data_IF_180923650604
#
_entry.id   IF_180923650604
#
_cell.length_a   1.000
_cell.length_b   1.000
_cell.length_c   1.000
_cell.angle_alpha   90.00
_cell.angle_beta   90.00
_cell.angle_gamma   90.00
#
_symmetry.space_group_name_H-M   'P 1'
#
loop_
_entity.id
_entity.type
_entity.pdbx_description
1 polymer ?
#
# COMPACT_ATOMS: atom_id res chain seq x y z
N UNK A 1 -30.24 9.61 0.09
CA UNK A 1 -30.62 10.36 -1.44
C UNK A 1 -29.38 9.26 -2.00
N UNK A 2 -29.65 9.13 -3.23
CA UNK A 2 -28.86 8.67 -3.97
C UNK A 2 -27.89 9.49 -5.48
N UNK A 3 -26.57 9.50 -5.48
CA UNK A 3 -26.23 10.38 -5.96
C UNK A 3 -25.39 9.91 -7.59
N UNK A 4 -26.09 8.93 -8.00
CA UNK A 4 -25.62 8.04 -9.61
C UNK A 4 -25.86 9.00 -10.68
N UNK A 5 -26.87 10.12 -10.53
CA UNK A 5 -27.56 11.23 -11.78
C UNK A 5 -26.37 12.01 -11.67
N UNK A 6 -25.17 11.98 -11.07
CA UNK A 6 -24.38 13.28 -11.29
C UNK A 6 -23.04 13.17 -10.96
N UNK A 7 -22.87 11.83 -10.25
CA UNK A 7 -21.54 11.54 -9.45
C UNK A 7 -21.07 10.08 -10.40
N UNK A 8 -19.73 10.67 -11.21
CA UNK A 8 -19.33 8.84 -12.03
C UNK A 8 -18.05 8.82 -11.83
N UNK A 9 -17.18 8.43 -10.85
CA UNK A 9 -15.55 8.52 -10.53
C UNK A 9 -14.88 8.34 -12.18
N UNK A 10 -15.40 7.68 -12.63
CA UNK A 10 -14.74 6.89 -13.97
C UNK A 10 -15.02 7.38 -15.60
N UNK A 11 -16.01 9.01 -15.36
CA UNK A 11 -15.97 10.23 -16.26
C UNK A 11 -14.29 10.63 -16.36
N UNK A 12 -14.45 11.31 -17.65
CA UNK A 12 -13.36 11.98 -18.11
C UNK A 12 -13.45 13.56 -17.35
N UNK A 13 -14.34 13.81 -17.35
CA UNK A 13 -14.41 15.01 -16.90
C UNK A 13 -14.66 15.11 -14.85
N UNK A 14 -14.77 13.85 -14.31
CA UNK A 14 -14.36 13.87 -12.90
C UNK A 14 -13.11 13.26 -12.74
N UNK A 15 -12.98 12.65 -13.25
CA UNK A 15 -10.73 12.64 -13.66
C UNK A 15 -9.56 13.85 -13.92
N UNK A 16 -10.27 14.72 -14.74
CA UNK A 16 -10.34 15.60 -15.06
C UNK A 16 -10.21 16.75 -14.15
N UNK A 17 -11.04 17.28 -13.47
CA UNK A 17 -11.59 18.08 -12.39
C UNK A 17 -12.33 17.58 -11.43
N UNK A 18 -12.41 17.01 -10.73
CA UNK A 18 -12.89 16.35 -9.16
C UNK A 18 -13.34 17.07 -8.69
N UNK A 19 -12.97 18.67 -8.26
CA UNK A 19 -13.17 19.59 -7.55
C UNK A 19 -14.56 20.16 -7.18
N UNK A 20 -15.16 20.49 -8.33
CA UNK A 20 -16.53 21.04 -8.10
C UNK A 20 -17.46 19.72 -8.01
N UNK A 21 -17.26 18.49 -8.24
CA UNK A 21 -18.53 17.06 -7.85
C UNK A 21 -17.78 16.96 -6.56
N UNK A 22 -16.90 17.18 -6.13
CA UNK A 22 -16.43 17.06 -4.64
C UNK A 22 -17.10 17.69 -3.67
N UNK A 23 -17.24 18.96 -4.18
CA UNK A 23 -17.55 20.16 -3.76
C UNK A 23 -19.29 20.21 -3.26
N UNK A 24 -19.51 19.42 -4.22
CA UNK A 24 -21.38 19.58 -4.17
C UNK A 24 -21.62 18.11 -3.48
N UNK A 25 -20.56 17.54 -3.79
CA UNK A 25 -20.83 15.96 -2.62
C UNK A 25 -20.96 16.34 -1.24
N UNK A 26 -19.80 17.60 -0.72
CA UNK A 26 -19.73 17.69 0.98
C UNK A 26 -20.61 18.49 0.94
N UNK A 27 -21.35 19.48 0.59
CA UNK A 27 -22.17 20.17 0.79
C UNK A 27 -23.26 20.23 0.55
N UNK A 28 -24.35 19.52 -0.60
CA UNK A 28 -25.44 18.92 -0.60
C UNK A 28 -25.84 17.73 -0.58
N UNK A 29 -24.81 16.74 -0.01
CA UNK A 29 -25.12 15.26 0.03
C UNK A 29 -23.70 14.74 0.66
N UNK A 30 -23.60 15.27 2.00
CA UNK A 30 -22.51 14.85 3.01
C UNK A 30 -22.67 13.54 3.40
N UNK A 31 -23.81 12.79 3.04
CA UNK A 31 -23.83 11.26 3.54
C UNK A 31 -24.68 10.88 2.38
N UNK A 32 -24.77 9.88 1.45
CA UNK A 32 -25.32 9.62 0.35
C UNK A 32 -24.85 8.07 -0.34
N UNK A 33 -26.10 7.92 -1.26
CA UNK A 33 -26.17 6.22 -1.12
C UNK A 33 -25.37 6.46 -3.05
N UNK A 34 -24.31 5.81 -3.03
CA UNK A 34 -23.83 5.26 -4.49
C UNK A 34 -23.97 3.80 -4.80
N UNK A 35 -25.12 4.02 -5.90
CA UNK A 35 -25.77 2.17 -6.04
C UNK A 35 -24.71 1.73 -6.80
N UNK A 36 -23.89 2.26 -7.85
CA UNK A 36 -23.46 1.55 -8.73
C UNK A 36 -22.00 0.42 -7.91
N UNK A 37 -21.63 1.50 -6.67
CA UNK A 37 -20.76 0.57 -5.92
C UNK A 37 -21.47 0.17 -4.71
N UNK A 38 -23.14 -0.17 -4.05
CA UNK A 38 -23.69 -0.75 -2.96
C UNK A 38 -23.18 0.13 -2.13
N UNK A 39 -22.08 1.02 -2.23
CA UNK A 39 -21.56 1.96 -1.10
C UNK A 39 -22.54 3.38 -0.77
N UNK A 40 -22.40 3.57 1.07
CA UNK A 40 -22.54 5.06 1.27
C UNK A 40 -21.48 5.28 0.68
N UNK A 41 -21.40 6.61 0.64
CA UNK A 41 -20.24 7.88 0.34
C UNK A 41 -20.11 8.76 1.80
N UNK A 42 -19.49 8.90 2.18
CA UNK A 42 -19.48 9.87 3.20
C UNK A 42 -18.48 11.30 3.03
N UNK A 43 -18.49 12.23 2.71
CA UNK A 43 -17.89 13.47 2.70
C UNK A 43 -17.77 14.19 3.95
N UNK A 44 -16.89 15.35 3.90
CA UNK A 44 -16.77 16.58 5.06
C UNK A 44 -16.29 15.85 6.31
N UNK A 45 -15.06 16.62 6.69
CA UNK A 45 -14.23 16.29 7.80
C UNK A 45 -14.48 15.52 8.60
N UNK A 46 -15.61 16.23 9.64
CA UNK A 46 -16.25 16.08 10.61
C UNK A 46 -17.16 14.41 10.92
N UNK A 47 -17.72 14.15 9.65
CA UNK A 47 -18.45 12.74 9.05
C UNK A 47 -17.58 11.82 9.05
N UNK A 48 -16.50 12.25 8.56
CA UNK A 48 -15.27 11.11 7.80
C UNK A 48 -14.73 10.75 9.49
N UNK A 49 -14.03 11.59 10.14
CA UNK A 49 -13.89 11.48 11.33
C UNK A 49 -14.47 10.22 12.22
N UNK A 50 -16.13 10.90 12.51
CA UNK A 50 -17.05 10.44 13.14
C UNK A 50 -16.71 8.97 12.53
N UNK A 51 -16.98 8.84 11.05
CA UNK A 51 -16.64 6.84 10.71
C UNK A 51 -15.30 6.42 11.38
N UNK A 52 -14.22 6.90 11.17
CA UNK A 52 -12.92 6.44 11.51
C UNK A 52 -12.73 5.74 12.41
N UNK A 53 -13.65 6.61 13.68
CA UNK A 53 -13.78 6.30 15.31
C UNK A 53 -14.71 5.34 15.94
N UNK A 54 -15.90 5.56 15.17
CA UNK A 54 -16.91 4.49 15.19
C UNK A 54 -16.92 3.02 15.16
N UNK A 55 -16.72 2.47 16.17
CA UNK A 55 -16.30 0.82 16.62
C UNK A 55 -17.19 -0.09 16.30
N UNK A 56 -17.87 0.53 15.13
CA UNK A 56 -19.18 -0.68 14.68
C UNK A 56 -19.18 -0.65 13.21
N UNK A 57 -18.35 0.05 12.46
CA UNK A 57 -17.63 0.20 11.38
C UNK A 57 -16.65 -0.53 11.26
N UNK A 58 -15.92 -1.34 9.82
CA UNK A 58 -14.88 -2.14 10.09
C UNK A 58 -13.97 -2.35 8.90
N UNK A 59 -13.19 -2.23 8.71
CA UNK A 59 -12.18 -2.22 7.42
C UNK A 59 -12.15 -3.78 6.87
N UNK A 60 -12.37 -5.18 7.67
CA UNK A 60 -12.59 -6.42 7.21
C UNK A 60 -13.98 -6.17 6.16
N UNK A 61 -13.28 -6.33 4.88
CA UNK A 61 -14.09 -6.14 3.82
C UNK A 61 -14.68 -7.33 3.34
N UNK A 62 -14.57 -8.71 4.54
CA UNK A 62 -15.26 -9.89 4.43
C UNK A 62 -16.79 -9.85 5.31
N UNK A 63 -16.70 -8.56 5.84
CA UNK A 63 -18.03 -8.74 6.51
C UNK A 63 -19.08 -7.37 5.83
N UNK A 64 -18.67 -7.11 4.74
CA UNK A 64 -20.02 -6.47 3.71
C UNK A 64 -20.63 -7.62 2.92
N UNK A 65 -22.02 -6.99 3.17
CA UNK A 65 -22.88 -8.35 2.47
C UNK A 65 -22.84 -8.71 1.20
N UNK A 66 -22.25 -7.76 0.71
CA UNK A 66 -21.54 -7.68 -1.37
C UNK A 66 -20.55 -8.09 -1.41
N UNK A 67 -20.03 -9.17 -0.31
CA UNK A 67 -18.52 -9.33 -0.57
C UNK A 67 -18.50 -10.43 -0.98
N UNK A 68 -17.51 -11.02 -1.94
CA UNK A 68 -17.31 -12.56 -2.58
C UNK A 68 -17.26 -13.33 -2.17
N UNK A 69 -17.89 -14.62 -2.35
CA UNK A 69 -17.77 -15.98 -1.05
C UNK A 69 -16.30 -16.05 -1.09
N UNK A 70 -16.18 -15.66 0.31
CA UNK A 70 -14.33 -16.52 0.88
C UNK A 70 -13.39 -17.29 -0.04
N UNK A 71 -13.04 -17.27 -0.59
CA UNK A 71 -12.16 -18.66 -0.74
C UNK A 71 -11.54 -19.25 0.73
N UNK A 72 -11.07 -20.31 0.43
CA UNK A 72 -10.02 -20.71 1.43
C UNK A 72 -8.71 -20.09 1.07
N UNK A 73 -7.83 -20.45 2.16
CA UNK A 73 -6.59 -19.53 1.59
C UNK A 73 -5.68 -20.53 1.09
N UNK A 74 -6.15 -22.10 0.37
CA UNK A 74 -5.38 -22.54 -0.68
C UNK A 74 -5.69 -22.05 -2.02
N UNK A 75 -6.89 -22.10 -2.62
CA UNK A 75 -7.49 -21.24 -3.37
C UNK A 75 -7.51 -20.24 -3.45
N UNK A 76 -6.70 -19.11 -2.94
CA UNK A 76 -6.04 -17.43 -3.38
C UNK A 76 -5.00 -17.69 -3.76
N UNK A 77 -4.56 -16.41 -4.89
CA UNK A 77 -3.74 -16.23 -5.47
C UNK A 77 -3.03 -15.43 -4.60
N UNK A 78 -1.76 -15.62 -5.14
CA UNK A 78 -0.68 -14.64 -4.26
C UNK A 78 -0.77 -13.48 -3.62
N UNK A 79 -1.81 -12.37 -4.95
CA UNK A 79 -1.48 -10.93 -3.82
C UNK A 79 -3.48 -11.26 -3.60
N UNK A 80 -4.10 -12.03 -3.49
CA UNK A 80 -5.24 -12.20 -2.32
C UNK A 80 -4.71 -12.87 -1.33
N UNK A 81 -3.64 -13.29 -1.00
CA UNK A 81 -2.75 -14.15 0.30
C UNK A 81 -2.66 -12.64 1.07
N UNK A 82 -1.36 -11.92 -0.28
CA UNK A 82 -0.73 -10.35 1.00
C UNK A 82 -1.83 -9.49 0.95
N UNK A 83 -3.09 -9.43 0.49
CA UNK A 83 -4.09 -8.54 0.96
C UNK A 83 -5.00 -8.62 2.73
N UNK A 84 -5.26 -10.24 2.02
CA UNK A 84 -5.66 -10.55 3.47
C UNK A 84 -4.83 -10.73 4.38
N UNK A 85 -3.77 -10.46 4.48
CA UNK A 85 -2.88 -9.87 5.71
C UNK A 85 -1.83 -8.79 5.87
N UNK A 86 -2.83 -7.65 5.07
CA UNK A 86 -2.49 -6.36 4.92
C UNK A 86 -3.05 -5.88 5.87
N UNK A 87 -2.27 -4.74 6.65
CA UNK A 87 -2.56 -4.02 8.07
C UNK A 87 -4.20 -2.94 7.63
N UNK A 88 -4.56 -2.63 6.22
CA UNK A 88 -5.62 -1.90 6.03
C UNK A 88 -6.70 -2.77 6.06
N UNK A 89 -6.79 -3.79 5.74
CA UNK A 89 -7.69 -4.70 5.79
C UNK A 89 -8.22 -5.57 6.67
N UNK A 90 -7.51 -5.68 7.62
CA UNK A 90 -7.67 -6.51 8.66
C UNK A 90 -8.64 -5.93 9.69
N UNK A 91 -9.50 -6.91 10.45
CA UNK A 91 -10.22 -6.49 11.96
C UNK A 91 -9.23 -5.93 12.74
N UNK A 92 -10.18 -5.00 13.59
CA UNK A 92 -9.64 -4.27 14.48
C UNK A 92 -8.70 -5.06 15.70
N UNK A 93 -8.75 -6.66 15.99
CA UNK A 93 -8.09 -7.11 16.99
C UNK A 93 -6.55 -7.50 16.10
N UNK A 94 -6.57 -8.31 14.92
CA UNK A 94 -5.50 -8.15 14.29
C UNK A 94 -4.60 -6.93 13.68
N UNK A 95 -5.27 -6.29 13.18
CA UNK A 95 -4.33 -4.79 13.30
C UNK A 95 -3.83 -4.17 14.66
N UNK A 96 -4.42 -4.35 15.47
CA UNK A 96 -3.77 -3.93 16.84
C UNK A 96 -2.82 -4.47 16.65
N UNK A 97 -2.69 -5.75 17.16
CA UNK A 97 -1.19 -7.17 17.07
C UNK A 97 -0.65 -6.71 15.97
N UNK A 98 -0.81 -6.71 14.80
CA UNK A 98 0.36 -6.34 13.90
C UNK A 98 0.89 -5.44 14.06
N UNK A 99 0.38 -3.97 14.49
CA UNK A 99 0.94 -2.79 14.35
C UNK A 99 1.62 -2.46 15.64
N UNK A 100 1.67 -3.31 16.61
CA UNK A 100 2.01 -3.23 17.92
C UNK A 100 3.39 -4.01 17.82
N UNK A 101 3.42 -5.16 16.75
CA UNK A 101 4.85 -5.74 16.50
C UNK A 101 5.87 -4.93 15.31
N UNK A 102 4.90 -3.87 14.67
CA UNK A 102 5.69 -3.52 13.21
C UNK A 102 5.94 -2.40 13.93
N UNK A 103 5.62 -1.52 14.93
CA UNK A 103 5.91 -0.28 15.63
C UNK A 103 7.82 -0.07 16.15
N UNK A 104 8.55 -1.42 16.63
CA UNK A 104 9.52 -1.01 16.89
C UNK A 104 10.95 -0.87 15.74
N UNK A 105 9.94 -1.44 14.21
CA UNK A 105 10.73 -1.47 12.68
C UNK A 105 10.88 0.24 12.23
N UNK A 106 9.70 1.08 13.12
CA UNK A 106 9.56 2.79 12.64
C UNK A 106 10.36 3.48 13.77
N UNK A 107 11.28 2.90 14.47
CA UNK A 107 12.08 3.23 15.11
C UNK A 107 12.69 4.60 14.60
N UNK A 108 13.27 6.03 15.57
CA UNK A 108 13.70 7.09 15.00
C UNK A 108 15.11 7.07 14.56
N UNK A 109 15.92 5.70 15.00
CA UNK A 109 17.47 5.12 14.55
C UNK A 109 17.13 4.39 12.93
N UNK A 110 15.88 3.90 12.56
CA UNK A 110 15.40 2.94 11.62
C UNK A 110 15.57 4.41 10.47
N UNK A 111 14.70 5.31 10.59
CA UNK A 111 14.35 6.47 10.43
C UNK A 111 15.49 7.67 9.84
N UNK A 112 16.20 7.75 11.02
CA UNK A 112 17.86 8.21 10.43
C UNK A 112 18.51 7.45 9.22
N UNK A 113 18.58 6.26 9.25
CA UNK A 113 19.53 5.50 8.01
C UNK A 113 18.44 5.68 7.23
N UNK A 114 17.12 5.14 6.99
CA UNK A 114 16.47 6.09 6.22
C UNK A 114 16.83 7.29 4.88
N UNK A 115 16.93 8.66 6.00
CA UNK A 115 17.13 9.63 5.40
C UNK A 115 18.30 9.71 5.00
N UNK A 116 19.20 9.23 5.58
CA UNK A 116 20.55 8.84 4.63
C UNK A 116 20.59 8.32 3.25
N UNK A 117 20.18 6.95 3.52
CA UNK A 117 19.84 6.49 2.23
C UNK A 117 18.88 6.60 1.32
N UNK A 118 18.19 7.22 1.72
CA UNK A 118 17.16 8.30 0.44
C UNK A 118 18.11 9.78 0.05
N UNK A 119 19.28 10.10 0.58
CA UNK A 119 19.91 11.42 -0.03
C UNK A 119 20.98 10.89 -1.36
N UNK A 120 21.01 9.42 -0.67
CA UNK A 120 22.36 9.13 -1.78
C UNK A 120 21.81 8.54 -2.67
N UNK A 121 20.36 7.62 -2.58
CA UNK A 121 19.84 7.31 -3.93
C UNK A 121 19.45 8.44 -5.01
N UNK A 122 19.13 9.72 -4.02
CA UNK A 122 18.54 10.76 -4.78
C UNK A 122 19.70 11.51 -5.65
N UNK A 123 20.87 11.83 -5.31
CA UNK A 123 22.25 11.88 -5.93
C UNK A 123 22.69 10.88 -6.79
N UNK A 124 22.60 9.53 -6.55
CA UNK A 124 22.66 8.55 -7.53
C UNK A 124 22.22 8.92 -8.88
N UNK A 125 20.86 9.07 -8.10
CA UNK A 125 19.65 9.09 -9.89
C UNK A 125 19.95 10.37 -10.86
N UNK A 126 20.39 11.82 -9.70
CA UNK A 126 20.59 12.67 -10.81
C UNK A 126 22.02 12.68 -11.84
N UNK A 127 22.88 11.79 -10.75
CA UNK A 127 24.20 11.93 -11.45
C UNK A 127 23.77 10.58 -12.74
N UNK A 128 23.23 9.48 -12.60
CA UNK A 128 22.49 8.83 -13.77
C UNK A 128 22.17 10.00 -14.98
N UNK A 129 21.27 10.28 -14.74
CA UNK A 129 20.29 11.25 -15.10
C UNK A 129 21.18 12.39 -15.77
N UNK A 130 22.70 12.74 -15.44
CA UNK A 130 23.55 13.71 -15.82
C UNK A 130 22.94 15.01 -16.35
N UNK A 131 23.23 15.66 -17.29
CA UNK A 131 22.94 17.41 -17.76
C UNK A 131 21.91 17.20 -18.95
N UNK A 132 20.86 16.69 -19.06
CA UNK A 132 20.36 16.79 -20.47
C UNK A 132 19.62 18.71 -20.05
N UNK A 133 19.42 18.74 -21.34
CA UNK A 133 18.39 20.13 -21.42
C UNK A 133 16.88 19.77 -20.47
N UNK A 134 16.53 19.19 -20.19
CA UNK A 134 15.41 18.68 -19.92
C UNK A 134 15.00 17.20 -19.83
N UNK A 135 14.27 17.00 -18.26
CA UNK A 135 13.88 15.57 -18.35
C UNK A 135 12.27 15.50 -17.57
N UNK A 136 11.87 14.28 -17.52
CA UNK A 136 11.13 14.12 -17.02
C UNK A 136 11.18 13.96 -15.37
N UNK A 137 10.64 14.83 -14.95
CA UNK A 137 10.88 14.52 -13.16
C UNK A 137 10.18 13.66 -12.43
N UNK A 138 9.06 13.51 -12.69
CA UNK A 138 8.09 12.23 -12.78
C UNK A 138 8.26 11.05 -12.74
N UNK A 139 8.86 10.22 -13.89
CA UNK A 139 9.21 9.18 -13.96
C UNK A 139 10.38 8.81 -13.79
N UNK A 140 11.53 9.77 -13.74
CA UNK A 140 12.73 9.77 -13.18
C UNK A 140 12.86 9.91 -11.88
N UNK A 141 12.56 10.46 -11.40
CA UNK A 141 12.65 10.59 -9.49
C UNK A 141 11.51 9.92 -8.70
N UNK A 142 10.14 11.35 -9.19
CA UNK A 142 8.95 10.88 -8.29
C UNK A 142 8.87 9.29 -8.42
N UNK A 143 8.85 8.51 -9.35
CA UNK A 143 8.27 7.56 -9.32
C UNK A 143 9.52 6.04 -8.79
N UNK A 144 10.16 6.50 -8.74
CA UNK A 144 11.93 5.68 -8.80
C UNK A 144 12.01 5.59 -7.64
N UNK A 145 12.23 6.60 -6.90
CA UNK A 145 13.13 6.91 -5.76
C UNK A 145 12.75 6.90 -4.10
N UNK A 146 11.51 7.02 -4.13
CA UNK A 146 10.46 6.09 -2.80
C UNK A 146 10.52 4.85 -2.79
N UNK A 147 10.72 3.90 -3.97
CA UNK A 147 10.52 2.47 -4.31
C UNK A 147 11.37 1.97 -3.71
N UNK A 148 12.44 2.48 -4.26
CA UNK A 148 13.89 2.30 -3.99
C UNK A 148 14.43 2.14 -2.39
N UNK A 149 14.01 3.89 -2.15
CA UNK A 149 14.22 4.26 -0.59
C UNK A 149 13.71 2.86 0.07
N UNK A 150 12.31 2.78 -0.51
CA UNK A 150 11.68 0.94 0.80
C UNK A 150 12.25 0.11 0.41
N UNK A 151 12.97 -0.26 -0.86
CA UNK A 151 13.77 -1.58 -1.20
C UNK A 151 14.89 -1.29 -0.34
N UNK A 152 15.72 -0.11 -0.19
CA UNK A 152 17.05 -0.15 0.94
C UNK A 152 16.73 -0.27 2.43
N UNK A 153 15.46 0.26 2.95
CA UNK A 153 15.23 0.02 4.08
C UNK A 153 14.75 -1.77 4.20
N UNK A 154 14.19 -2.51 3.25
CA UNK A 154 13.53 -3.77 3.90
C UNK A 154 14.93 -4.50 3.43
N UNK A 155 15.93 -3.88 3.06
CA UNK A 155 17.48 -4.78 3.14
C UNK A 155 17.55 -5.31 1.31
N UNK A 156 16.44 -4.84 0.66
CA UNK A 156 16.50 -5.69 -0.73
C UNK A 156 17.89 -5.30 -1.81
N UNK A 157 18.53 -6.60 -2.24
CA UNK A 157 19.97 -5.94 -3.06
C UNK A 157 19.60 -5.44 -4.41
N UNK A 158 20.85 -4.71 -4.36
CA UNK A 158 20.43 -3.29 -5.35
C UNK A 158 19.95 -4.08 -7.14
N UNK A 159 20.58 -5.62 -7.16
CA UNK A 159 20.55 -6.16 -8.92
C UNK A 159 18.62 -6.63 -8.51
N UNK A 160 18.02 -7.01 -7.29
CA UNK A 160 17.02 -7.16 -6.96
C UNK A 160 15.83 -5.96 -7.13
N UNK A 161 16.44 -4.73 -7.35
CA UNK A 161 15.28 -3.84 -7.26
C UNK A 161 14.12 -3.62 -8.47
N UNK A 162 14.33 -4.55 -9.47
CA UNK A 162 13.62 -4.78 -10.63
C UNK A 162 12.43 -5.54 -10.39
N UNK A 163 12.50 -6.77 -9.81
CA UNK A 163 11.68 -7.86 -9.14
C UNK A 163 10.90 -6.91 -7.61
N UNK A 164 11.33 -6.14 -6.98
CA UNK A 164 10.63 -5.37 -6.27
C UNK A 164 10.02 -4.34 -6.62
N UNK A 165 9.87 -3.62 -7.34
CA UNK A 165 9.45 -2.42 -8.31
C UNK A 165 8.38 -3.32 -8.87
N UNK A 166 8.45 -4.47 -9.33
CA UNK A 166 7.10 -5.04 -10.17
C UNK A 166 6.62 -5.62 -9.11
N UNK A 167 6.36 -6.34 -7.62
CA UNK A 167 6.12 -5.89 -6.58
C UNK A 167 5.07 -4.66 -6.26
N UNK A 168 5.98 -3.87 -6.67
CA UNK A 168 5.17 -2.25 -5.35
C UNK A 168 4.16 -2.24 -6.41
N UNK A 169 4.49 -2.10 -7.97
CA UNK A 169 3.31 -1.91 -9.06
C UNK A 169 2.28 -2.69 -8.58
N UNK A 170 2.17 -3.69 -8.42
CA UNK A 170 1.43 -5.16 -7.98
C UNK A 170 0.57 -4.65 -7.23
N UNK A 171 1.20 -4.50 -6.16
CA UNK A 171 0.55 -4.09 -4.51
C UNK A 171 -0.25 -2.63 -4.59
N UNK A 172 0.41 -1.58 -5.18
CA UNK A 172 -0.27 0.28 -5.60
C UNK A 172 -1.77 -0.57 -6.68
N UNK A 173 -1.48 -1.06 -7.87
CA UNK A 173 -2.01 -1.03 -9.27
C UNK A 173 -3.48 -2.67 -8.57
N UNK A 174 -3.19 -3.32 -7.82
CA UNK A 174 -3.83 -4.21 -7.89
C UNK A 174 -4.61 -4.47 -6.66
N UNK A 175 -4.69 -3.13 -6.08
CA UNK A 175 -6.15 -2.64 -5.29
C UNK A 175 -7.13 -1.54 -5.53
N UNK A 176 -7.07 -1.19 -7.08
CA UNK A 176 -7.82 -0.35 -7.76
C UNK A 176 -9.57 -1.09 -8.26
N UNK A 177 -10.26 -0.49 -7.57
CA UNK A 177 -11.72 -1.34 -8.08
C UNK A 177 -12.01 -0.92 -9.41
N UNK A 178 -11.37 -0.09 -10.19
CA UNK A 178 -11.78 -0.16 -11.06
C UNK A 178 -11.03 -0.61 -12.50
N UNK A 179 -9.62 -1.91 -12.35
CA UNK A 179 -9.51 -2.29 -12.84
C UNK A 179 -10.28 -3.18 -13.60
N UNK A 180 -10.80 -4.05 -15.02
CA UNK A 180 -10.84 -4.47 -15.41
C UNK A 180 -9.83 -5.85 -15.55
N UNK A 181 -10.30 -7.15 -15.51
CA UNK A 181 -9.78 -8.25 -15.27
C UNK A 181 -8.82 -8.50 -15.25
N UNK A 182 -8.41 -7.79 -16.75
CA UNK A 182 -7.12 -8.41 -17.76
C UNK A 182 -6.07 -7.26 -16.79
N UNK A 183 -6.35 -5.97 -17.34
CA UNK A 183 -5.50 -5.02 -16.21
C UNK A 183 -5.13 -5.53 -15.14
N UNK A 184 -5.73 -6.12 -14.34
CA UNK A 184 -5.82 -6.56 -13.07
C UNK A 184 -4.35 -7.58 -12.53
N UNK A 185 -5.07 -8.60 -13.78
CA UNK A 185 -4.01 -9.83 -14.06
C UNK A 185 -2.76 -9.18 -14.26
N UNK A 186 -2.74 -8.26 -15.23
CA UNK A 186 -1.48 -7.84 -15.52
C UNK A 186 -0.61 -7.23 -14.45
N UNK A 187 -1.68 -5.79 -13.79
CA UNK A 187 -0.90 -5.57 -12.65
C UNK A 187 -0.28 -6.08 -11.67
N UNK A 188 -0.62 -7.21 -11.05
CA UNK A 188 -0.50 -7.97 -10.30
C UNK A 188 0.38 -8.97 -10.71
N UNK A 189 0.85 -9.48 -11.81
CA UNK A 189 1.65 -10.55 -12.35
C UNK A 189 3.68 -10.58 -11.76
N UNK A 190 4.00 -9.34 -11.32
CA UNK A 190 5.01 -9.73 -10.56
C UNK A 190 5.14 -9.95 -8.76
N UNK A 191 3.65 -9.95 -8.25
CA UNK A 191 3.98 -10.13 -7.37
C UNK A 191 4.36 -11.40 -6.56
N UNK A 192 4.32 -12.92 -7.44
CA UNK A 192 4.15 -14.18 -6.76
C UNK A 192 5.96 -14.05 -6.64
N UNK A 193 6.77 -13.11 -7.48
CA UNK A 193 8.22 -13.56 -7.51
C UNK A 193 8.86 -12.36 -6.55
N UNK A 194 8.03 -11.12 -6.48
CA UNK A 194 8.10 -10.69 -5.60
C UNK A 194 8.23 -10.91 -4.16
N UNK A 195 6.81 -11.74 -3.76
CA UNK A 195 6.84 -12.69 -2.75
C UNK A 195 8.11 -13.57 -2.33
N UNK A 196 8.59 -14.41 -3.27
CA UNK A 196 9.63 -15.29 -3.03
C UNK A 196 10.72 -14.86 -2.59
N UNK A 197 11.27 -13.75 -3.42
CA UNK A 197 12.00 -12.77 -2.70
C UNK A 197 12.40 -12.17 -1.82
N UNK A 198 10.84 -11.96 -0.91
CA UNK A 198 10.75 -11.64 0.31
C UNK A 198 10.98 -12.87 1.44
N UNK A 199 10.36 -13.50 0.56
CA UNK A 199 10.24 -14.61 1.52
C UNK A 199 11.97 -15.32 1.57
N UNK A 200 12.67 -15.73 0.89
CA UNK A 200 14.02 -15.99 0.50
C UNK A 200 14.83 -14.94 1.73
N UNK A 201 14.94 -13.48 1.54
CA UNK A 201 15.50 -12.57 2.12
C UNK A 201 14.90 -12.81 4.13
N UNK A 202 13.62 -13.33 4.35
CA UNK A 202 13.16 -13.77 5.68
C UNK A 202 14.08 -14.36 6.27
N UNK A 203 14.02 -15.48 5.30
CA UNK A 203 14.74 -17.31 6.19
C UNK A 203 16.18 -16.70 6.13
N UNK A 204 17.22 -15.89 5.42
CA UNK A 204 18.12 -15.34 5.34
C UNK A 204 18.78 -14.49 6.54
N UNK A 205 17.63 -13.39 6.80
CA UNK A 205 17.47 -13.20 8.18
C UNK A 205 17.20 -13.15 9.29
N UNK A 206 16.54 -14.44 9.41
CA UNK A 206 16.22 -15.48 10.30
C UNK A 206 17.71 -16.51 10.69
N UNK A 207 18.09 -16.42 10.30
CA UNK A 207 19.75 -17.46 10.19
C UNK A 207 20.88 -16.54 10.09
N UNK A 208 21.06 -14.92 9.93
CA UNK A 208 21.88 -14.10 9.79
C UNK A 208 21.00 -12.54 10.44
N UNK A 209 20.60 -12.51 11.64
CA UNK A 209 19.78 -11.06 11.84
C UNK A 209 20.77 -10.00 11.87
N UNK A 210 20.39 -9.05 10.94
CA UNK A 210 21.18 -7.76 10.78
C UNK A 210 20.66 -6.61 11.07
N UNK A 211 20.53 -5.33 11.06
CA UNK A 211 19.83 -4.36 11.90
C UNK A 211 19.35 -3.18 10.89
N UNK A 212 18.68 -4.04 10.17
CA UNK A 212 17.45 -4.09 9.05
C UNK A 212 16.10 -4.17 9.60
N UNK A 213 15.11 -3.38 8.55
CA UNK A 213 13.67 -3.25 8.99
C UNK A 213 13.20 -4.63 9.13
N UNK A 214 13.62 -5.66 8.35
CA UNK A 214 13.29 -7.08 8.50
C UNK A 214 13.20 -8.09 9.39
N UNK A 215 15.10 -7.70 9.80
CA UNK A 215 15.79 -8.38 11.00
C UNK A 215 14.67 -7.61 12.12
N UNK A 216 14.59 -6.46 12.44
CA UNK A 216 13.99 -5.86 13.36
C UNK A 216 12.02 -6.76 13.44
N UNK A 217 11.47 -6.77 12.53
CA UNK A 217 10.32 -7.29 12.35
C UNK A 217 10.13 -9.37 12.44
N UNK A 218 11.68 -9.35 12.33
CA UNK A 218 11.85 -11.04 12.86
C UNK A 218 11.66 -11.62 14.28
N UNK A 219 12.55 -10.00 14.54
CA UNK A 219 12.80 -10.34 16.34
C UNK A 219 11.68 -9.81 16.89
N UNK A 220 10.73 -9.43 16.76
CA UNK A 220 9.56 -8.48 17.24
C UNK A 220 8.26 -9.98 17.76
N UNK A 221 8.29 -9.62 19.17
CA UNK A 221 7.16 -10.39 19.66
C UNK A 221 6.82 -10.13 20.75
N UNK A 222 5.32 -10.36 21.05
CA UNK A 222 4.42 -9.23 21.43
C UNK A 222 3.78 -10.60 22.52
N UNK A 223 3.99 -10.74 23.46
CA UNK A 223 3.33 -12.26 24.69
C UNK A 223 3.34 -13.69 24.13
N UNK A 224 4.61 -13.88 23.56
CA UNK A 224 4.37 -15.32 22.58
C UNK A 224 4.08 -15.15 20.97
N UNK A 225 3.51 -14.27 20.88
CA UNK A 225 2.96 -13.53 19.51
C UNK A 225 4.14 -13.41 18.54
N UNK A 226 4.49 -13.82 17.32
CA UNK A 226 5.15 -13.04 16.35
C UNK A 226 4.99 -13.05 14.89
N UNK A 227 5.20 -12.22 14.38
CA UNK A 227 4.78 -12.32 12.73
C UNK A 227 5.46 -13.65 12.15
N UNK A 228 4.24 -14.03 10.90
CA UNK A 228 4.67 -15.26 9.90
C UNK A 228 4.60 -14.67 8.63
N UNK A 229 5.68 -15.04 7.94
CA UNK A 229 5.98 -14.78 6.79
C UNK A 229 5.37 -13.71 6.05
N UNK A 230 4.12 -14.20 5.51
CA UNK A 230 2.97 -13.66 5.29
C UNK A 230 3.13 -12.64 5.74
N UNK A 231 2.64 -12.30 6.96
CA UNK A 231 2.28 -11.22 7.57
C UNK A 231 3.33 -10.10 7.58
N UNK A 232 5.18 -10.34 7.57
CA UNK A 232 5.94 -9.43 7.34
C UNK A 232 6.03 -8.99 5.90
N UNK A 233 5.41 -9.52 4.91
CA UNK A 233 5.45 -9.50 3.50
C UNK A 233 4.34 -8.28 3.17
N UNK A 234 3.05 -8.71 3.90
CA UNK A 234 1.76 -7.81 4.07
C UNK A 234 2.42 -6.45 4.45
N UNK A 235 3.12 -6.43 5.48
CA UNK A 235 3.71 -5.12 5.69
C UNK A 235 4.67 -4.66 5.36
N UNK A 236 5.28 -5.26 4.33
CA UNK A 236 6.30 -4.68 3.71
C UNK A 236 5.41 -3.84 2.42
N UNK A 237 4.32 -5.11 1.80
CA UNK A 237 3.39 -4.31 1.28
C UNK A 237 2.65 -3.27 1.77
N UNK A 238 2.25 -3.10 2.59
CA UNK A 238 1.63 -1.73 3.22
C UNK A 238 2.48 -0.44 3.31
N UNK A 239 4.03 -0.84 3.23
CA UNK A 239 4.96 0.53 3.78
C UNK A 239 5.28 0.88 2.19
N UNK A 240 5.48 0.04 1.21
CA UNK A 240 5.04 0.45 -0.31
C UNK A 240 3.86 1.07 -0.85
N UNK A 241 2.74 -0.02 -0.73
CA UNK A 241 1.41 1.31 -0.78
C UNK A 241 1.72 2.36 -0.04
N UNK A 242 1.96 2.77 1.26
CA UNK A 242 2.30 4.30 1.64
C UNK A 242 3.30 4.52 1.31
N UNK A 243 3.99 4.36 0.88
CA UNK A 243 5.38 5.02 0.56
C UNK A 243 5.79 5.33 -0.55
N UNK A 244 5.47 4.77 -1.62
CA UNK A 244 5.74 4.89 -3.25
C UNK A 244 4.60 5.99 -3.91
N UNK A 245 3.24 5.86 -3.80
CA UNK A 245 2.47 6.36 -4.52
C UNK A 245 1.75 7.62 -3.81
N UNK A 246 1.48 7.80 -2.88
CA UNK A 246 1.46 9.39 -2.35
C UNK A 246 2.78 10.00 -2.22
N UNK A 247 3.91 9.74 -2.31
CA UNK A 247 5.33 10.83 -2.35
C UNK A 247 5.55 10.90 -3.89
N UNK A 248 4.76 10.22 -5.12
CA UNK A 248 4.74 10.84 -6.59
C UNK A 248 3.38 12.08 -6.37
N UNK A 249 2.46 11.78 -5.81
CA UNK A 249 1.31 12.65 -5.63
C UNK A 249 1.68 14.42 -5.14
N UNK A 250 2.87 14.40 -3.97
CA UNK A 250 3.44 15.38 -3.75
C UNK A 250 4.20 16.55 -4.34
N UNK A 251 4.47 16.11 -5.51
CA UNK A 251 5.45 16.36 -6.61
C UNK A 251 4.55 17.11 -7.69
#
# INVERSE_FOLDING_TARGET
QTVDHFFNPSSKDFIHDPIPTLKKLSSEYPISRFDQWQAWLVTGHENILKCLLDTRLSTDFNLWEYAPEKKAVEDMDPFEKLMNNNLFFLDRKNHLRLRKLALPAFSPRIMEQMKERFTILVKERFDEIGTPDSFNFASEIAEIVPTQAIASLVGIPRDKFPIFDSLAYGVVRGINPMLTPEERKDAIKGVPEGLNLLNELIDERRKNPGDDFLSTLILAEDQGSKLSNMEMCALVGAVLGAGSDTAVDLH
#
